data_IF_468223865690
#
_entry.id   IF_468223865690
#
_cell.length_a   1.000
_cell.length_b   1.000
_cell.length_c   1.000
_cell.angle_alpha   90.00
_cell.angle_beta   90.00
_cell.angle_gamma   90.00
#
_symmetry.space_group_name_H-M   'P 1'
#
loop_
_entity.id
_entity.type
_entity.pdbx_description
1 polymer ?
#
# COMPACT_ATOMS: atom_id res chain seq x y z
N UNK A 1 -50.81 11.24 -15.09
CA UNK A 1 -51.00 10.34 -15.75
C UNK A 1 -48.92 10.30 -16.12
N UNK A 2 -48.03 8.92 -15.73
CA UNK A 2 -46.67 9.22 -16.01
C UNK A 2 -47.02 8.37 -16.70
N UNK A 3 -47.18 7.95 -17.72
CA UNK A 3 -47.46 7.07 -18.98
C UNK A 3 -46.77 8.50 -20.34
N UNK A 4 -45.88 8.99 -20.51
CA UNK A 4 -44.95 9.85 -21.58
C UNK A 4 -44.08 9.00 -22.34
N UNK A 5 -45.07 8.03 -23.36
CA UNK A 5 -44.24 7.57 -24.85
C UNK A 5 -42.11 7.30 -24.58
N UNK A 6 -42.29 6.34 -23.58
CA UNK A 6 -41.07 5.45 -23.35
C UNK A 6 -40.48 4.96 -22.55
N UNK A 7 -41.60 5.34 -21.40
CA UNK A 7 -41.18 5.01 -19.78
C UNK A 7 -41.00 3.47 -19.64
N UNK A 8 -41.65 2.83 -20.30
CA UNK A 8 -41.43 0.88 -19.88
C UNK A 8 -40.09 0.73 -20.63
N UNK A 9 -39.70 0.99 -21.69
CA UNK A 9 -38.53 0.28 -22.80
C UNK A 9 -37.64 0.89 -22.18
N UNK A 10 -37.63 2.25 -21.49
CA UNK A 10 -36.59 2.67 -20.90
C UNK A 10 -36.14 2.28 -19.66
N UNK A 11 -37.03 1.89 -18.79
CA UNK A 11 -36.89 1.52 -17.34
C UNK A 11 -36.07 -0.05 -17.67
N UNK A 12 -36.98 -1.15 -18.67
CA UNK A 12 -36.18 -2.41 -18.78
C UNK A 12 -34.78 -2.05 -19.59
N UNK A 13 -34.37 -1.28 -20.49
CA UNK A 13 -33.42 -0.66 -20.84
C UNK A 13 -32.26 -0.30 -20.10
N UNK A 14 -32.53 0.36 -18.56
CA UNK A 14 -32.16 0.49 -17.63
C UNK A 14 -31.61 -0.15 -16.73
N UNK A 15 -32.55 -1.39 -16.57
CA UNK A 15 -32.56 -2.49 -15.64
C UNK A 15 -31.40 -3.02 -15.97
N UNK A 16 -31.53 -3.85 -17.58
CA UNK A 16 -30.30 -4.22 -18.19
C UNK A 16 -28.81 -3.95 -17.96
N UNK A 17 -28.98 -2.26 -18.17
CA UNK A 17 -27.45 -1.44 -17.70
C UNK A 17 -27.00 -1.64 -16.17
N UNK A 18 -27.82 -2.02 -15.53
CA UNK A 18 -27.56 -1.45 -13.79
C UNK A 18 -26.99 -3.16 -13.42
N UNK A 19 -27.61 -4.20 -14.32
CA UNK A 19 -27.36 -5.48 -14.08
C UNK A 19 -26.02 -5.49 -14.36
N UNK A 20 -25.64 -5.15 -15.24
CA UNK A 20 -24.50 -5.47 -16.44
C UNK A 20 -22.89 -4.57 -15.43
N UNK A 21 -23.58 -3.46 -14.96
CA UNK A 21 -22.82 -2.85 -14.00
C UNK A 21 -22.66 -2.94 -12.96
N UNK A 22 -23.83 -4.13 -12.24
CA UNK A 22 -23.18 -4.55 -10.74
C UNK A 22 -22.22 -5.65 -11.18
N UNK A 23 -22.68 -6.14 -12.11
CA UNK A 23 -21.54 -7.45 -12.10
C UNK A 23 -19.90 -6.89 -12.40
N UNK A 24 -19.49 -5.81 -13.31
CA UNK A 24 -18.48 -5.15 -13.21
C UNK A 24 -17.99 -5.03 -11.77
N UNK A 25 -19.18 -3.72 -11.19
CA UNK A 25 -18.39 -3.74 -9.64
C UNK A 25 -18.01 -4.68 -8.64
N UNK A 26 -18.73 -5.83 -8.73
CA UNK A 26 -18.76 -7.05 -8.21
C UNK A 26 -17.10 -7.66 -8.41
N UNK A 27 -16.50 -7.38 -9.77
CA UNK A 27 -15.34 -8.15 -10.23
C UNK A 27 -14.23 -6.96 -9.60
N UNK A 28 -14.67 -5.68 -9.58
CA UNK A 28 -13.71 -4.73 -9.20
C UNK A 28 -13.46 -4.97 -7.69
N UNK A 29 -14.37 -4.96 -6.99
CA UNK A 29 -14.82 -5.55 -5.47
C UNK A 29 -13.72 -6.80 -5.08
N UNK A 30 -14.01 -7.95 -6.25
CA UNK A 30 -12.96 -9.01 -5.53
C UNK A 30 -11.54 -8.78 -5.35
N UNK A 31 -11.13 -7.89 -7.07
CA UNK A 31 -9.68 -7.21 -7.12
C UNK A 31 -9.52 -7.12 -5.90
N UNK A 32 -9.89 -5.95 -5.48
CA UNK A 32 -9.54 -4.94 -4.41
C UNK A 32 -9.49 -5.22 -2.95
N UNK A 33 -10.77 -6.13 -2.57
CA UNK A 33 -10.35 -6.93 -1.70
C UNK A 33 -8.81 -7.86 -1.63
N UNK A 34 -8.61 -8.44 -2.68
CA UNK A 34 -7.14 -9.17 -2.76
C UNK A 34 -6.43 -8.09 -2.71
N UNK A 35 -6.18 -6.82 -3.43
CA UNK A 35 -4.89 -5.87 -3.42
C UNK A 35 -4.88 -5.48 -1.56
N UNK A 36 -6.18 -5.22 -1.25
CA UNK A 36 -5.95 -4.61 0.40
C UNK A 36 -5.47 -5.84 1.26
N UNK A 37 -5.84 -6.77 0.93
CA UNK A 37 -4.95 -8.35 1.62
C UNK A 37 -3.30 -8.44 1.08
N UNK A 38 -2.75 -8.08 0.09
CA UNK A 38 -1.61 -7.88 -0.36
C UNK A 38 -0.72 -6.61 0.37
N UNK A 39 -1.62 -5.42 0.53
CA UNK A 39 -1.01 -4.36 0.91
C UNK A 39 -0.98 -4.79 2.55
N UNK A 40 -1.82 -5.21 3.07
CA UNK A 40 -1.79 -5.60 4.35
C UNK A 40 -0.52 -6.42 5.24
N UNK A 41 -0.73 -7.10 4.42
CA UNK A 41 0.47 -8.35 4.23
C UNK A 41 2.31 -7.78 3.92
N UNK A 42 2.04 -7.07 3.06
CA UNK A 42 3.18 -6.49 2.71
C UNK A 42 3.92 -5.07 3.74
N UNK A 43 2.43 -4.32 4.63
CA UNK A 43 2.55 -3.58 5.73
C UNK A 43 3.30 -4.08 6.95
N UNK A 44 1.92 -5.13 7.54
CA UNK A 44 2.61 -5.70 8.45
C UNK A 44 4.19 -6.46 8.29
N UNK A 45 4.87 -6.98 7.33
CA UNK A 45 5.82 -7.89 7.01
C UNK A 45 6.91 -6.05 7.43
N UNK A 46 6.51 -5.40 6.74
CA UNK A 46 7.46 -4.32 7.11
C UNK A 46 7.64 -3.09 8.31
N UNK A 47 6.22 -3.43 9.03
CA UNK A 47 6.44 -2.92 10.77
C UNK A 47 7.64 -3.69 11.32
N UNK A 48 7.77 -4.97 10.92
CA UNK A 48 8.86 -5.90 11.95
C UNK A 48 9.92 -5.64 12.09
N UNK A 49 9.95 -4.66 10.71
CA UNK A 49 11.67 -4.17 10.07
C UNK A 49 11.81 -2.83 10.64
N UNK A 50 10.66 -1.80 10.76
CA UNK A 50 11.28 -0.07 11.29
C UNK A 50 10.82 -0.33 12.90
N UNK A 51 9.96 -1.54 13.30
CA UNK A 51 10.54 -1.80 14.49
C UNK A 51 11.56 -2.15 15.24
N UNK A 52 12.15 -2.58 14.79
CA UNK A 52 14.04 -3.16 14.72
C UNK A 52 14.64 -2.15 14.96
N UNK A 53 14.41 -1.17 13.41
CA UNK A 53 15.49 -0.04 13.30
C UNK A 53 15.10 0.94 14.22
N UNK A 54 13.90 1.31 14.22
CA UNK A 54 13.90 2.15 15.44
C UNK A 54 14.14 2.17 16.95
N UNK A 55 13.89 0.36 17.70
CA UNK A 55 14.44 0.59 18.79
C UNK A 55 16.12 -0.14 18.85
N UNK A 56 16.61 -0.84 18.07
CA UNK A 56 17.93 -1.26 18.01
C UNK A 56 19.18 -0.47 17.25
N UNK A 57 18.70 0.68 16.61
CA UNK A 57 19.37 1.61 15.37
C UNK A 57 19.16 2.84 15.63
N UNK A 58 18.32 3.17 16.38
CA UNK A 58 17.65 4.80 16.50
C UNK A 58 17.46 5.33 15.24
N UNK A 59 17.12 4.60 14.22
CA UNK A 59 16.83 5.15 13.21
C UNK A 59 15.83 6.16 12.93
N UNK A 60 15.64 7.41 12.42
CA UNK A 60 14.48 8.00 12.22
C UNK A 60 14.39 8.28 10.88
N UNK A 61 12.89 8.41 10.77
CA UNK A 61 12.70 8.97 9.15
C UNK A 61 12.71 10.24 8.52
N UNK A 62 13.12 10.66 7.78
CA UNK A 62 13.41 11.80 7.10
C UNK A 62 11.88 13.32 7.57
N UNK A 63 12.40 14.00 8.40
CA UNK A 63 12.11 15.21 8.99
C UNK A 63 11.01 14.62 10.72
N UNK A 64 11.18 13.73 10.77
CA UNK A 64 10.71 13.27 12.53
C UNK A 64 11.94 14.02 13.49
N UNK A 65 11.11 14.31 14.70
CA UNK A 65 12.15 14.86 15.45
C UNK A 65 12.15 13.94 16.86
N UNK A 66 12.63 13.33 17.38
CA UNK A 66 12.62 11.87 18.55
C UNK A 66 13.26 13.25 19.63
N UNK A 67 12.07 12.82 20.61
CA UNK A 67 12.36 13.66 22.34
C UNK A 67 12.54 12.47 23.27
N UNK A 68 13.62 12.58 24.00
CA UNK A 68 13.54 11.49 25.12
C UNK A 68 13.68 12.17 26.62
N UNK A 69 12.99 11.99 27.03
CA UNK A 69 12.64 12.78 28.71
C UNK A 69 13.94 11.58 29.17
N UNK A 70 15.04 12.30 29.77
CA UNK A 70 15.70 11.71 30.77
C UNK A 70 15.35 11.85 31.99
N UNK A 71 15.81 11.21 33.44
CA UNK A 71 16.05 11.58 34.73
C UNK A 71 16.74 11.97 35.08
N UNK A 72 16.48 13.28 36.37
CA UNK A 72 17.94 13.66 36.92
C UNK A 72 19.07 12.80 36.99
N UNK A 73 20.30 13.17 36.30
CA UNK A 73 21.71 12.36 37.03
C UNK A 73 21.84 11.16 35.58
N UNK A 74 21.01 11.33 34.64
CA UNK A 74 21.15 10.16 33.48
C UNK A 74 22.04 10.93 32.45
N UNK A 75 23.24 10.54 31.74
CA UNK A 75 23.63 11.03 31.00
C UNK A 75 23.07 10.97 29.01
N UNK A 76 23.26 11.71 28.35
CA UNK A 76 22.47 11.66 27.19
C UNK A 76 23.15 10.50 26.23
N UNK A 77 22.11 9.92 25.69
CA UNK A 77 22.52 8.72 24.93
C UNK A 77 23.42 9.21 23.53
N UNK A 78 24.41 8.98 22.90
CA UNK A 78 24.90 9.28 22.13
C UNK A 78 23.94 8.46 20.57
N UNK A 79 23.36 9.51 19.99
CA UNK A 79 22.59 8.62 18.79
C UNK A 79 24.16 8.77 17.63
N UNK A 80 24.27 7.40 17.31
CA UNK A 80 25.29 7.44 16.13
C UNK A 80 24.70 7.37 14.71
N UNK A 81 24.83 8.15 13.87
CA UNK A 81 23.97 8.10 12.29
C UNK A 81 24.04 6.62 11.98
N UNK A 82 23.21 6.03 11.68
CA UNK A 82 22.85 4.86 10.90
C UNK A 82 24.26 4.67 9.73
N UNK A 83 24.52 3.57 9.51
CA UNK A 83 25.48 3.05 8.38
C UNK A 83 24.71 3.77 7.16
N UNK A 84 25.54 3.98 5.76
CA UNK A 84 24.50 4.34 4.74
C UNK A 84 23.92 2.87 4.32
N UNK A 85 22.76 2.93 3.52
CA UNK A 85 22.53 1.60 3.25
C UNK A 85 23.12 1.11 1.88
N UNK A 86 24.11 -0.04 2.08
CA UNK A 86 24.64 -0.56 1.19
C UNK A 86 23.88 -0.85 0.22
N UNK A 87 23.78 -0.13 -0.98
CA UNK A 87 23.09 -0.03 -3.07
C UNK A 87 22.79 -1.89 -2.59
N UNK A 88 22.30 -2.41 -3.15
CA UNK A 88 21.94 -3.60 -3.59
C UNK A 88 22.51 -3.74 -4.89
N UNK A 89 23.51 -4.43 -5.41
CA UNK A 89 24.58 -4.70 -6.28
C UNK A 89 23.46 -4.51 -7.11
N UNK A 90 23.61 -3.94 -7.76
CA UNK A 90 23.37 -4.11 -9.90
C UNK A 90 22.96 -5.35 -10.30
N UNK A 91 21.47 -6.04 -10.05
CA UNK A 91 20.62 -7.04 -10.72
C UNK A 91 21.89 -6.80 -11.90
N UNK A 92 22.29 -8.17 -12.65
CA UNK A 92 22.63 -8.28 -13.78
C UNK A 92 21.64 -8.43 -14.88
N UNK A 93 21.38 -7.87 -15.87
CA UNK A 93 19.91 -7.73 -16.75
C UNK A 93 19.88 -9.32 -17.22
N UNK A 94 18.46 -9.49 -17.41
CA UNK A 94 18.33 -10.86 -17.62
C UNK A 94 18.54 -11.15 -19.19
N UNK A 95 19.29 -11.79 -19.70
CA UNK A 95 19.83 -11.91 -21.04
C UNK A 95 18.48 -12.52 -21.81
N UNK A 96 18.35 -11.47 -22.99
CA UNK A 96 17.57 -11.09 -23.92
C UNK A 96 17.44 -12.59 -25.26
N UNK A 97 16.84 -13.33 -25.28
CA UNK A 97 17.20 -14.47 -25.48
C UNK A 97 16.28 -14.23 -26.58
N UNK A 98 17.06 -13.89 -27.73
CA UNK A 98 16.15 -14.10 -29.38
C UNK A 98 15.10 -14.85 -29.82
N UNK A 99 14.54 -15.16 -30.22
CA UNK A 99 13.83 -16.13 -30.95
C UNK A 99 14.20 -16.31 -32.64
N UNK A 100 14.55 -17.84 -32.62
CA UNK A 100 14.91 -17.84 -34.50
C UNK A 100 13.54 -17.57 -35.54
#
# INVERSE_FOLDING_TARGET
>A
MWLGKGGWFTVWDLQGQVAAQREVNDGLRTRNAALDAEVRDLSDGTEAVEERARGELGMMRDGEAFVQILPPGVAAPQITAPPPPKKPGAAAPPARQAPR
#
